data_IF_936842441240
#
_entry.id   IF_936842441240
#
_cell.length_a   1.000
_cell.length_b   1.000
_cell.length_c   1.000
_cell.angle_alpha   90.00
_cell.angle_beta   90.00
_cell.angle_gamma   90.00
#
_symmetry.space_group_name_H-M   'P 1'
#
loop_
_entity.id
_entity.type
_entity.pdbx_description
1 polymer ?
#
# COMPACT_ATOMS: atom_id res chain seq x y z
N UNK A 1 53.22 58.31 2.02
CA UNK A 1 52.43 58.18 0.69
C UNK A 1 51.83 57.40 0.04
N UNK A 2 52.61 56.27 -0.37
CA UNK A 2 52.47 55.30 -0.67
C UNK A 2 51.43 54.22 0.15
N UNK A 3 51.25 54.29 1.10
CA UNK A 3 51.07 53.29 2.12
C UNK A 3 49.40 53.92 2.25
N UNK A 4 49.17 54.91 2.29
CA UNK A 4 47.89 55.23 2.30
C UNK A 4 47.22 55.16 0.72
N UNK A 5 47.48 55.73 0.15
CA UNK A 5 47.02 55.21 -1.60
C UNK A 5 46.62 53.53 -1.56
N UNK A 6 47.76 52.81 -1.25
CA UNK A 6 47.37 51.14 -1.28
C UNK A 6 45.80 50.85 -0.29
N UNK A 7 45.81 51.49 0.93
CA UNK A 7 44.82 51.49 2.05
C UNK A 7 43.40 51.85 1.02
N UNK A 8 43.81 53.11 0.39
CA UNK A 8 42.53 54.00 -0.12
C UNK A 8 41.91 53.15 -1.60
N UNK A 9 43.08 52.36 -2.37
CA UNK A 9 42.05 51.51 -3.31
C UNK A 9 41.90 50.20 -2.40
N UNK A 10 41.98 49.27 -1.35
CA UNK A 10 41.37 48.59 -0.92
C UNK A 10 40.21 48.81 -0.55
N UNK A 11 40.24 50.03 0.00
CA UNK A 11 38.91 49.92 0.58
C UNK A 11 37.79 50.49 -0.41
N UNK A 12 38.13 51.02 -1.61
CA UNK A 12 37.39 51.06 -3.13
C UNK A 12 37.02 49.58 -3.63
N UNK A 13 37.88 49.09 -4.05
CA UNK A 13 37.56 47.89 -4.17
C UNK A 13 37.08 46.86 -3.85
N UNK A 14 36.89 46.95 -1.78
CA UNK A 14 36.06 46.27 -1.22
C UNK A 14 34.89 46.81 -1.45
N UNK A 15 34.25 47.56 -1.34
CA UNK A 15 33.02 48.62 -1.42
C UNK A 15 32.60 48.30 -2.77
N UNK A 16 33.08 48.56 -3.87
CA UNK A 16 32.86 47.71 -4.90
C UNK A 16 31.93 46.39 -5.56
N UNK A 17 33.05 45.14 -4.79
CA UNK A 17 32.69 44.01 -4.53
C UNK A 17 31.75 43.95 -3.65
N UNK A 18 31.93 44.04 -2.59
CA UNK A 18 30.79 44.39 -1.31
C UNK A 18 29.71 45.00 -2.24
N UNK A 19 28.70 45.79 -3.25
CA UNK A 19 28.17 46.74 -3.81
C UNK A 19 27.95 46.10 -4.75
N UNK A 20 28.46 45.09 -5.65
CA UNK A 20 28.01 44.07 -6.72
C UNK A 20 27.39 42.88 -6.17
N UNK A 21 27.94 42.29 -4.98
CA UNK A 21 27.50 41.14 -4.24
C UNK A 21 26.22 41.75 -3.82
N UNK A 22 26.39 42.85 -2.99
CA UNK A 22 24.85 42.94 -2.05
C UNK A 22 23.54 43.53 -3.32
N UNK A 23 23.74 43.66 -4.88
CA UNK A 23 23.27 44.01 -5.70
C UNK A 23 22.76 42.85 -6.49
N UNK A 24 23.24 41.98 -6.84
CA UNK A 24 23.47 40.09 -7.05
C UNK A 24 22.33 39.60 -6.00
N UNK A 25 22.94 39.71 -4.81
CA UNK A 25 21.84 38.88 -3.51
C UNK A 25 20.48 39.92 -3.76
N UNK A 26 20.40 41.23 -4.15
CA UNK A 26 19.00 41.84 -4.27
C UNK A 26 18.70 41.26 -5.31
N UNK A 27 18.69 41.26 -6.44
CA UNK A 27 18.06 40.48 -7.50
C UNK A 27 17.43 39.23 -7.35
N UNK A 28 17.99 38.41 -6.35
CA UNK A 28 17.44 36.89 -6.33
C UNK A 28 16.53 37.12 -5.04
N UNK A 29 16.22 38.39 -4.66
CA UNK A 29 14.78 38.17 -3.24
C UNK A 29 13.95 39.23 -3.55
N UNK A 30 13.13 39.14 -5.02
CA UNK A 30 12.03 39.83 -5.61
C UNK A 30 10.70 39.68 -4.54
N UNK A 31 10.31 40.34 -3.25
CA UNK A 31 9.29 39.65 -2.05
C UNK A 31 7.96 39.28 -3.67
N UNK A 32 7.38 38.23 -2.87
CA UNK A 32 6.14 37.88 -3.52
C UNK A 32 5.10 38.89 -3.85
N UNK A 33 4.60 39.32 -4.84
CA UNK A 33 3.30 40.46 -4.71
C UNK A 33 2.47 39.96 -3.43
N UNK A 34 1.62 41.04 -3.30
CA UNK A 34 0.86 40.94 -1.99
C UNK A 34 0.12 39.94 -2.39
N UNK A 35 -0.54 40.37 -3.45
CA UNK A 35 -1.69 39.36 -4.53
C UNK A 35 -1.36 37.97 -4.26
N UNK A 36 -0.28 37.59 -4.41
CA UNK A 36 0.06 35.96 -4.57
C UNK A 36 -0.24 34.92 -3.02
N UNK A 37 -0.13 36.35 -2.04
CA UNK A 37 -0.66 35.66 -0.44
C UNK A 37 -1.91 36.08 -0.66
N UNK A 38 -2.69 36.60 -1.43
CA UNK A 38 -4.30 36.66 -1.23
C UNK A 38 -4.69 35.29 -1.80
N UNK A 39 -4.11 35.42 -2.76
CA UNK A 39 -4.18 33.85 -3.71
C UNK A 39 -4.21 32.81 -2.90
N UNK A 40 -3.18 32.36 -2.37
CA UNK A 40 -2.87 31.43 -1.45
C UNK A 40 -3.74 31.30 -0.23
N UNK A 41 -4.06 32.47 0.50
CA UNK A 41 -5.29 32.51 1.46
C UNK A 41 -6.60 32.49 0.83
N UNK A 42 -7.27 32.62 -0.15
CA UNK A 42 -8.21 31.67 -0.31
C UNK A 42 -8.50 30.60 -1.16
N UNK A 43 -6.98 29.69 -1.31
CA UNK A 43 -6.66 28.28 -1.18
C UNK A 43 -6.97 27.86 0.15
N UNK A 44 -6.30 28.14 1.13
CA UNK A 44 -6.43 27.89 2.48
C UNK A 44 -7.63 28.03 2.93
N UNK A 45 -8.72 28.57 2.54
CA UNK A 45 -10.19 29.10 3.12
C UNK A 45 -11.40 28.07 1.94
N UNK A 46 -10.71 27.48 1.58
CA UNK A 46 -11.43 26.66 0.54
C UNK A 46 -12.12 27.27 -0.70
N UNK A 47 -11.72 28.56 -1.10
CA UNK A 47 -12.20 29.13 -1.89
C UNK A 47 -11.53 29.39 -3.62
N UNK A 48 -11.21 28.19 -4.23
CA UNK A 48 -10.27 27.90 -5.28
C UNK A 48 -10.59 28.95 -6.53
N UNK A 49 -11.85 29.46 -7.00
CA UNK A 49 -12.24 29.83 -7.50
C UNK A 49 -11.91 31.25 -6.95
N UNK A 50 -11.84 32.20 -6.67
CA UNK A 50 -11.17 33.94 -5.91
C UNK A 50 -9.80 33.50 -6.38
N UNK A 51 -9.33 31.74 -5.72
CA UNK A 51 -7.37 32.03 -6.02
C UNK A 51 -7.05 31.80 -7.37
N UNK A 52 -8.22 31.26 -8.48
CA UNK A 52 -7.94 31.12 -9.99
C UNK A 52 -8.22 32.73 -10.31
N UNK A 53 -9.11 33.78 -9.97
CA UNK A 53 -9.07 35.19 -10.44
C UNK A 53 -7.88 35.54 -9.56
N UNK A 54 -7.42 35.63 -8.90
CA UNK A 54 -5.99 36.58 -8.67
C UNK A 54 -4.88 35.78 -9.30
N UNK A 55 -4.83 34.26 -9.14
CA UNK A 55 -3.88 34.35 -10.11
C UNK A 55 -3.38 34.38 -11.51
N UNK A 56 -4.85 34.43 -12.05
CA UNK A 56 -5.12 34.23 -13.48
C UNK A 56 -4.63 35.85 -13.75
N UNK A 57 -4.63 37.05 -12.55
CA UNK A 57 -4.02 38.17 -12.71
C UNK A 57 -3.05 38.67 -12.62
N UNK A 58 -2.46 37.76 -11.97
CA UNK A 58 -1.25 38.15 -11.47
C UNK A 58 -0.14 37.85 -12.59
N UNK A 59 -0.64 36.59 -13.27
CA UNK A 59 -0.18 36.22 -15.02
C UNK A 59 -0.03 36.93 -15.63
N UNK A 60 -1.08 38.42 -15.73
CA UNK A 60 -0.97 39.55 -16.84
C UNK A 60 0.06 40.32 -16.57
N UNK A 61 -0.18 40.33 -15.23
CA UNK A 61 0.98 41.87 -14.56
C UNK A 61 2.16 41.49 -14.37
N UNK A 62 2.65 40.31 -13.80
CA UNK A 62 4.33 39.17 -13.93
C UNK A 62 4.12 37.91 -14.22
N UNK A 63 4.39 38.05 -15.64
CA UNK A 63 4.59 37.05 -16.53
C UNK A 63 6.00 36.59 -16.01
N UNK A 64 6.79 36.87 -14.85
CA UNK A 64 8.17 35.72 -14.99
C UNK A 64 7.66 34.86 -13.19
N UNK A 65 6.75 35.00 -12.76
CA UNK A 65 6.94 34.15 -11.55
C UNK A 65 6.32 32.47 -11.83
N UNK A 66 7.42 31.98 -11.47
CA UNK A 66 7.20 30.55 -12.11
C UNK A 66 6.47 29.31 -11.03
N UNK A 67 6.38 29.90 -9.78
CA UNK A 67 5.61 29.64 -8.72
C UNK A 67 4.45 30.22 -9.05
N UNK A 68 3.38 30.79 -9.58
CA UNK A 68 2.13 31.14 -9.64
C UNK A 68 1.56 30.69 -10.65
N UNK A 69 2.41 30.34 -11.56
CA UNK A 69 2.17 29.31 -12.91
C UNK A 69 1.89 27.88 -12.61
N UNK A 70 2.44 27.35 -11.17
CA UNK A 70 2.38 25.78 -10.90
C UNK A 70 1.16 26.14 -9.99
N UNK A 71 1.47 26.88 -9.34
CA UNK A 71 0.08 27.41 -8.28
C UNK A 71 -1.20 27.57 -9.15
N UNK A 72 -1.22 28.02 -10.22
CA UNK A 72 -2.23 27.87 -10.96
C UNK A 72 -3.07 26.95 -11.94
N UNK A 73 -1.74 26.70 -12.34
CA UNK A 73 -1.98 25.10 -13.18
C UNK A 73 -2.12 24.14 -11.86
N UNK A 74 -1.63 23.82 -10.50
CA UNK A 74 -2.30 22.67 -9.35
C UNK A 74 -3.52 23.03 -9.30
N UNK A 75 -3.94 24.72 -9.68
CA UNK A 75 -5.85 24.59 -8.96
C UNK A 75 -6.60 23.76 -10.23
N UNK A 76 -6.18 24.50 -11.54
CA UNK A 76 -7.09 23.86 -12.78
C UNK A 76 -7.06 22.73 -12.68
N UNK A 77 -5.75 21.40 -12.30
CA UNK A 77 -6.07 20.33 -11.63
C UNK A 77 -6.66 19.98 -11.34
N UNK A 78 -6.85 20.30 -9.63
CA UNK A 78 -7.51 20.10 -8.64
C UNK A 78 -8.89 20.31 -8.98
N UNK A 79 -9.42 21.37 -9.93
CA UNK A 79 -10.66 21.98 -10.45
C UNK A 79 -11.32 20.61 -11.47
N UNK A 80 -10.20 20.09 -11.71
CA UNK A 80 -10.86 18.69 -13.37
C UNK A 80 -10.76 19.55 -14.45
N UNK A 81 -9.87 21.12 -14.06
CA UNK A 81 -9.76 20.93 -15.86
C UNK A 81 -8.39 21.04 -15.84
N UNK A 82 -7.93 19.66 -16.45
CA UNK A 82 -7.37 19.12 -16.49
C UNK A 82 -6.26 19.79 -18.00
N UNK A 83 -6.71 19.95 -18.80
CA UNK A 83 -6.74 20.46 -20.03
C UNK A 83 -5.98 21.69 -19.86
N UNK A 84 -6.66 22.74 -19.18
CA UNK A 84 -5.93 24.12 -18.76
C UNK A 84 -4.75 23.64 -18.12
N UNK A 85 -4.30 22.83 -17.21
CA UNK A 85 -2.99 22.35 -16.71
C UNK A 85 -2.07 22.14 -17.02
N UNK A 86 -2.76 21.18 -18.04
CA UNK A 86 -1.08 20.82 -19.19
C UNK A 86 -0.74 22.02 -19.86
N UNK A 87 -1.50 22.75 -20.21
CA UNK A 87 -1.05 23.99 -21.35
C UNK A 87 -0.07 24.95 -20.13
N UNK A 88 -0.54 24.95 -18.87
CA UNK A 88 0.37 26.21 -18.05
C UNK A 88 1.38 25.77 -17.93
N UNK A 89 1.96 24.12 -17.49
CA UNK A 89 2.78 23.83 -17.46
C UNK A 89 3.69 23.48 -18.71
N UNK A 90 2.92 23.34 -19.69
CA UNK A 90 3.61 23.23 -20.71
C UNK A 90 4.20 23.75 -21.27
N UNK A 91 4.00 25.69 -21.42
CA UNK A 91 3.82 27.26 -21.38
C UNK A 91 5.41 27.35 -20.63
N UNK A 92 5.00 26.74 -19.01
CA UNK A 92 6.05 27.45 -18.57
C UNK A 92 7.61 26.56 -18.47
N UNK A 93 7.30 25.16 -18.84
CA UNK A 93 8.95 24.23 -19.48
C UNK A 93 9.40 25.02 -20.83
N UNK A 94 8.49 25.43 -21.77
CA UNK A 94 8.82 26.04 -22.90
C UNK A 94 9.44 27.65 -22.76
N UNK A 95 9.88 28.09 -21.27
CA UNK A 95 10.80 29.23 -21.22
C UNK A 95 12.27 29.12 -21.07
N UNK A 96 12.87 29.65 -22.09
CA UNK A 96 14.21 28.96 -21.46
C UNK A 96 15.06 30.12 -20.34
N UNK A 97 14.18 30.65 -19.59
CA UNK A 97 15.26 31.37 -18.62
C UNK A 97 15.03 30.90 -17.08
N UNK A 98 14.31 29.29 -17.56
CA UNK A 98 14.19 28.41 -16.16
C UNK A 98 15.26 27.69 -15.44
N UNK A 99 15.77 28.44 -14.24
CA UNK A 99 16.56 27.53 -13.44
C UNK A 99 16.53 25.90 -13.71
N UNK A 100 17.63 25.03 -13.29
CA UNK A 100 17.16 23.86 -13.45
C UNK A 100 16.42 22.82 -12.76
N UNK A 101 16.23 23.25 -10.76
CA UNK A 101 14.88 22.72 -10.42
C UNK A 101 13.93 23.40 -10.77
N UNK A 102 13.46 24.87 -11.12
CA UNK A 102 12.10 25.06 -11.37
C UNK A 102 11.76 24.22 -12.41
N UNK A 103 12.81 23.82 -13.52
CA UNK A 103 12.32 22.91 -14.77
C UNK A 103 12.11 21.65 -14.23
N UNK A 104 13.00 21.14 -13.37
CA UNK A 104 12.24 19.82 -12.87
C UNK A 104 10.84 19.99 -12.18
N UNK A 105 10.87 21.09 -11.45
CA UNK A 105 9.44 21.13 -10.41
C UNK A 105 8.36 21.44 -11.88
N UNK A 106 8.52 21.96 -12.58
CA UNK A 106 7.57 21.75 -13.70
C UNK A 106 7.22 20.92 -14.50
N UNK A 107 8.25 20.27 -14.93
CA UNK A 107 7.95 18.52 -15.24
C UNK A 107 7.44 17.76 -14.62
N UNK A 108 7.48 17.93 -13.05
CA UNK A 108 6.91 16.58 -12.22
C UNK A 108 5.35 17.68 -12.24
N UNK A 109 4.89 18.79 -12.30
CA UNK A 109 4.14 19.21 -12.40
C UNK A 109 3.17 18.91 -13.74
N UNK A 110 3.38 19.00 -14.86
CA UNK A 110 3.13 18.15 -15.68
C UNK A 110 3.05 16.65 -16.26
N UNK A 111 4.00 16.13 -15.42
CA UNK A 111 4.14 14.26 -15.03
C UNK A 111 2.32 14.06 -14.74
N UNK A 112 1.86 14.93 -13.09
CA UNK A 112 1.36 14.86 -12.63
C UNK A 112 -0.39 15.00 -13.53
N UNK A 113 -0.11 16.06 -14.33
CA UNK A 113 -1.33 16.46 -15.14
C UNK A 113 -1.37 15.24 -15.93
N UNK A 114 -0.98 14.66 -16.64
CA UNK A 114 -0.94 13.37 -17.76
C UNK A 114 -1.24 12.12 -16.81
N UNK A 115 -0.95 11.90 -15.81
CA UNK A 115 -1.78 11.08 -14.53
C UNK A 115 -2.82 11.33 -14.36
N UNK A 116 -3.48 12.67 -14.29
CA UNK A 116 -4.85 12.83 -14.32
C UNK A 116 -5.39 12.82 -15.33
N UNK A 117 -5.06 13.20 -16.34
CA UNK A 117 -5.48 12.95 -17.72
C UNK A 117 -5.58 11.67 -17.84
N UNK A 118 -5.36 11.19 -17.18
CA UNK A 118 -4.92 9.32 -18.38
C UNK A 118 -4.12 8.90 -18.63
N UNK A 119 -3.37 9.73 -18.98
CA UNK A 119 -2.14 9.94 -20.07
C UNK A 119 -0.52 8.95 -19.72
N UNK A 120 -1.18 8.19 -18.94
CA UNK A 120 -0.21 7.21 -18.52
C UNK A 120 1.38 7.04 -19.14
N UNK A 121 1.09 6.79 -20.14
CA UNK A 121 2.45 6.44 -21.19
C UNK A 121 3.50 7.98 -21.47
N UNK A 122 2.68 9.11 -21.70
CA UNK A 122 3.19 10.05 -21.07
C UNK A 122 3.92 10.69 -20.07
N UNK A 123 3.45 10.08 -18.96
CA UNK A 123 3.80 10.96 -17.77
C UNK A 123 5.26 9.87 -17.45
N UNK A 124 4.72 8.35 -17.98
CA UNK A 124 6.17 7.74 -17.57
C UNK A 124 7.21 7.94 -18.45
N UNK A 125 7.10 8.70 -19.53
CA UNK A 125 8.41 8.80 -20.62
C UNK A 125 9.12 9.96 -19.74
N UNK A 126 7.84 11.31 -19.18
CA UNK A 126 8.56 12.44 -18.41
C UNK A 126 9.19 12.19 -17.09
N UNK A 127 8.11 11.31 -16.74
CA UNK A 127 9.01 10.92 -15.28
C UNK A 127 10.43 10.18 -15.18
N UNK A 128 10.87 9.48 -16.40
CA UNK A 128 12.16 8.52 -16.83
C UNK A 128 12.86 9.67 -17.01
N UNK A 129 12.72 10.57 -18.02
CA UNK A 129 13.80 11.88 -18.27
C UNK A 129 13.51 12.66 -17.37
N UNK A 130 12.73 12.69 -16.19
CA UNK A 130 13.48 13.69 -14.94
C UNK A 130 14.34 12.31 -14.19
N UNK A 131 14.14 11.43 -14.21
CA UNK A 131 14.99 10.52 -13.25
C UNK A 131 16.37 10.55 -13.83
N UNK A 132 16.71 10.63 -15.38
CA UNK A 132 18.12 11.12 -15.95
C UNK A 132 18.76 12.28 -15.38
N UNK A 133 18.49 13.67 -14.89
CA UNK A 133 18.42 14.61 -14.87
C UNK A 133 19.57 14.55 -13.60
N UNK A 134 19.86 13.69 -12.55
CA UNK A 134 20.48 13.43 -11.64
C UNK A 134 20.08 14.09 -10.06
N UNK A 135 19.48 15.22 -10.25
CA UNK A 135 19.48 16.08 -9.13
C UNK A 135 17.84 15.89 -7.96
N UNK A 136 17.12 15.15 -8.31
CA UNK A 136 16.14 14.88 -7.90
C UNK A 136 15.02 13.45 -8.06
N UNK A 137 15.92 12.67 -8.22
CA UNK A 137 15.66 11.21 -8.69
C UNK A 137 14.33 10.54 -7.82
N UNK A 138 14.41 10.77 -6.73
CA UNK A 138 13.24 9.97 -5.71
C UNK A 138 12.20 10.43 -6.36
N UNK A 139 11.74 11.88 -6.44
CA UNK A 139 10.27 11.75 -6.63
C UNK A 139 9.74 11.53 -7.81
N UNK A 140 10.85 11.55 -9.01
CA UNK A 140 10.12 10.68 -10.39
C UNK A 140 9.73 9.33 -10.25
N UNK A 141 11.05 8.79 -9.58
CA UNK A 141 10.56 7.10 -8.95
C UNK A 141 9.84 7.24 -8.92
N UNK A 142 8.89 7.76 -7.65
CA UNK A 142 7.85 7.43 -6.55
C UNK A 142 6.69 7.24 -7.51
N UNK A 143 7.06 8.24 -8.70
CA UNK A 143 5.34 8.47 -9.28
C UNK A 143 5.64 7.12 -10.32
N UNK A 144 7.27 6.89 -10.86
CA UNK A 144 7.29 5.60 -11.90
C UNK A 144 6.95 4.35 -11.05
N UNK A 145 7.01 4.48 -9.90
CA UNK A 145 6.54 3.49 -8.68
C UNK A 145 4.98 2.87 -9.28
N UNK A 146 4.01 4.06 -8.72
CA UNK A 146 2.63 4.08 -8.89
C UNK A 146 2.43 3.91 -10.18
N UNK A 147 3.33 4.03 -11.19
CA UNK A 147 2.70 3.89 -13.05
C UNK A 147 2.54 2.12 -12.66
N UNK A 148 3.71 1.98 -12.66
CA UNK A 148 4.11 0.36 -12.78
C UNK A 148 3.53 -0.51 -11.90
N UNK A 149 2.96 -0.41 -10.54
CA UNK A 149 2.01 -1.06 -9.45
C UNK A 149 0.57 -0.56 -10.47
N UNK A 150 0.62 0.46 -10.90
CA UNK A 150 -1.41 0.41 -11.53
C UNK A 150 -1.58 -0.15 -12.57
N UNK A 151 -0.20 -0.66 -13.59
CA UNK A 151 -0.39 -1.24 -14.78
C UNK A 151 0.13 -2.91 -14.62
N UNK A 152 0.63 -3.08 -13.39
CA UNK A 152 0.79 -4.74 -12.85
C UNK A 152 2.42 -4.82 -13.90
N UNK A 153 3.34 -4.02 -14.16
CA UNK A 153 4.45 -4.42 -14.21
C UNK A 153 5.49 -4.65 -13.40
N UNK A 154 5.41 -5.36 -12.24
CA UNK A 154 5.51 -6.18 -11.22
C UNK A 154 7.41 -6.20 -11.72
N UNK A 155 8.11 -6.45 -12.92
CA UNK A 155 9.50 -6.43 -12.92
C UNK A 155 9.83 -4.71 -13.18
N UNK A 156 8.97 -4.33 -13.65
CA UNK A 156 9.49 -2.92 -13.99
C UNK A 156 9.30 -1.83 -12.41
N UNK A 157 8.66 -2.02 -11.60
CA UNK A 157 7.96 -1.87 -10.17
C UNK A 157 9.53 -2.30 -9.37
N UNK A 158 9.88 -3.67 -8.91
CA UNK A 158 10.87 -4.18 -8.44
C UNK A 158 12.06 -3.38 -8.69
N UNK A 159 12.54 -2.83 -9.81
CA UNK A 159 13.77 -2.42 -10.36
C UNK A 159 13.64 -0.55 -9.85
N UNK A 160 12.48 -0.45 -9.80
CA UNK A 160 12.15 1.51 -9.54
C UNK A 160 12.27 1.11 -8.04
N UNK A 161 11.86 -0.15 -7.31
CA UNK A 161 11.66 0.32 -5.81
C UNK A 161 12.94 -0.18 -5.10
N UNK A 162 13.64 -1.03 -5.73
CA UNK A 162 15.24 -1.03 -5.38
C UNK A 162 16.31 0.19 -5.76
N UNK A 163 15.69 1.01 -6.52
CA UNK A 163 16.43 2.18 -6.72
C UNK A 163 16.04 3.12 -5.94
N UNK A 164 15.19 3.20 -5.03
CA UNK A 164 14.40 4.02 -4.34
C UNK A 164 14.92 3.38 -2.52
N UNK A 165 15.28 2.33 -2.70
CA UNK A 165 15.82 1.87 -1.11
C UNK A 165 15.13 1.48 -0.16
N UNK A 166 14.65 0.90 1.04
CA UNK A 166 13.66 0.99 1.81
C UNK A 166 12.80 0.23 1.83
N UNK A 167 12.62 -0.35 0.64
CA UNK A 167 10.32 -0.65 0.14
C UNK A 167 11.17 -2.80 0.09
N UNK A 168 12.11 -3.52 0.93
CA UNK A 168 11.70 -4.55 0.99
C UNK A 168 10.63 -5.06 1.09
N UNK A 169 10.07 -4.86 1.81
CA UNK A 169 8.04 -5.44 2.08
C UNK A 169 7.05 -5.30 0.77
N UNK A 170 7.61 -3.98 0.27
CA UNK A 170 6.88 -3.78 -0.89
C UNK A 170 7.27 -4.53 -2.10
N UNK A 171 8.26 -4.63 -2.12
CA UNK A 171 9.24 -5.61 -3.25
C UNK A 171 9.37 -6.92 -3.01
N UNK A 172 8.67 -7.81 -1.07
CA UNK A 172 8.34 -8.94 -1.57
C UNK A 172 7.08 -8.79 -2.19
N UNK A 173 6.47 -8.17 -1.62
CA UNK A 173 4.78 -8.48 -2.44
C UNK A 173 4.87 -8.34 -3.94
N UNK A 174 5.68 -7.82 -4.78
CA UNK A 174 5.74 -7.30 -5.82
C UNK A 174 6.36 -9.22 -6.95
N UNK A 175 7.40 -9.64 -6.06
CA UNK A 175 7.44 -11.41 -6.14
C UNK A 175 6.59 -12.13 -5.92
N UNK A 176 5.94 -11.57 -4.70
CA UNK A 176 4.69 -12.62 -4.51
C UNK A 176 3.11 -12.68 -5.76
N UNK A 177 3.32 -11.17 -6.72
CA UNK A 177 2.66 -11.06 -7.74
C UNK A 177 2.92 -11.76 -9.19
N UNK A 178 4.27 -11.59 -9.03
CA UNK A 178 4.99 -12.69 -10.34
C UNK A 178 4.60 -13.91 -10.16
N UNK A 179 5.22 -14.28 -8.46
CA UNK A 179 4.68 -16.03 -8.50
C UNK A 179 3.55 -16.05 -8.72
N UNK A 180 2.66 -15.08 -8.51
CA UNK A 180 1.02 -15.59 -8.75
C UNK A 180 0.76 -15.79 -10.07
N UNK A 181 1.31 -14.80 -11.06
CA UNK A 181 1.43 -14.92 -12.11
C UNK A 181 1.71 -16.48 -13.19
N UNK A 182 2.99 -16.43 -12.64
CA UNK A 182 3.84 -17.80 -12.82
C UNK A 182 2.72 -19.40 -12.75
N UNK A 183 1.96 -19.24 -11.45
CA UNK A 183 1.27 -20.38 -10.86
C UNK A 183 -0.09 -20.15 -11.80
N UNK A 184 -0.60 -19.12 -12.63
CA UNK A 184 -2.08 -18.59 -13.73
C UNK A 184 -1.25 -19.59 -14.55
N UNK A 185 -0.41 -19.65 -14.80
CA UNK A 185 0.45 -20.27 -16.37
C UNK A 185 1.25 -21.62 -16.02
N UNK A 186 0.74 -22.35 -14.76
CA UNK A 186 1.46 -23.68 -14.31
C UNK A 186 2.51 -23.54 -14.24
N UNK A 187 3.66 -22.43 -14.10
CA UNK A 187 4.98 -22.64 -14.68
C UNK A 187 5.76 -22.43 -13.26
N UNK A 188 5.33 -23.79 -12.37
CA UNK A 188 6.00 -23.87 -10.91
C UNK A 188 6.71 -23.40 -10.41
N UNK A 189 8.60 -23.80 -11.04
CA UNK A 189 9.61 -23.55 -10.64
C UNK A 189 10.09 -22.07 -10.66
N UNK A 190 9.01 -21.32 -11.83
CA UNK A 190 9.38 -19.97 -12.08
C UNK A 190 8.82 -19.58 -10.30
N UNK A 191 7.46 -19.83 -10.11
CA UNK A 191 6.70 -19.29 -9.22
C UNK A 191 7.20 -19.56 -7.60
N UNK A 192 8.28 -20.45 -7.84
CA UNK A 192 8.86 -21.02 -6.48
C UNK A 192 10.31 -20.11 -6.44
N UNK A 193 11.20 -19.75 -7.29
CA UNK A 193 11.94 -18.71 -7.51
C UNK A 193 11.43 -17.36 -7.17
N UNK A 194 10.33 -17.08 -7.50
CA UNK A 194 10.07 -15.53 -6.75
C UNK A 194 9.13 -15.56 -5.81
N UNK A 195 9.15 -16.44 -5.30
CA UNK A 195 8.71 -16.66 -3.73
C UNK A 195 9.67 -17.14 -2.91
N UNK A 196 10.87 -17.34 -3.14
CA UNK A 196 11.85 -17.58 -2.49
C UNK A 196 12.77 -16.34 -2.69
N UNK A 197 12.28 -15.56 -3.67
CA UNK A 197 13.10 -13.74 -3.44
C UNK A 197 12.32 -12.88 -2.81
N UNK A 198 10.77 -13.44 -2.71
CA UNK A 198 9.92 -12.78 -1.84
C UNK A 198 10.53 -12.59 -0.60
N UNK A 199 10.75 -14.06 0.28
CA UNK A 199 11.02 -14.18 1.62
C UNK A 199 12.71 -14.10 1.93
N UNK A 200 13.52 -13.68 1.06
CA UNK A 200 14.63 -13.10 1.08
C UNK A 200 14.80 -11.45 1.48
N UNK A 201 13.75 -11.01 0.40
CA UNK A 201 13.04 -9.34 1.03
C UNK A 201 13.01 -9.20 2.26
N UNK A 202 11.56 -9.84 2.67
CA UNK A 202 11.11 -10.04 3.89
C UNK A 202 10.65 -11.35 3.84
N UNK A 203 11.49 -11.91 5.15
CA UNK A 203 11.06 -12.98 5.31
C UNK A 203 10.29 -13.50 6.71
N UNK A 204 9.29 -12.54 7.48
CA UNK A 204 7.82 -12.44 7.58
C UNK A 204 6.96 -12.19 6.54
N UNK A 205 6.92 -12.53 5.20
CA UNK A 205 5.98 -11.93 4.02
C UNK A 205 4.92 -13.35 4.11
N UNK A 206 3.76 -13.58 5.11
CA UNK A 206 3.23 -14.81 5.18
C UNK A 206 2.54 -15.12 3.99
N UNK A 207 1.99 -13.81 2.91
CA UNK A 207 1.51 -14.24 1.69
C UNK A 207 2.34 -15.15 0.69
N UNK A 208 3.45 -15.10 0.91
CA UNK A 208 4.67 -15.67 0.11
C UNK A 208 5.01 -17.24 0.85
N UNK A 209 4.30 -17.96 1.68
CA UNK A 209 4.38 -19.00 2.99
C UNK A 209 2.96 -19.51 2.11
N UNK A 210 2.07 -18.55 1.88
CA UNK A 210 0.78 -19.15 1.67
C UNK A 210 0.81 -19.70 0.19
N UNK A 211 1.57 -18.85 -0.57
CA UNK A 211 1.78 -18.99 -2.07
C UNK A 211 2.00 -19.88 -2.30
N UNK A 212 3.66 -20.41 -1.75
CA UNK A 212 4.28 -21.18 -1.58
C UNK A 212 4.09 -22.39 -1.29
N UNK A 213 3.05 -22.91 -0.30
CA UNK A 213 2.40 -24.12 0.53
C UNK A 213 1.03 -24.39 -0.27
N UNK A 214 0.97 -23.55 -1.19
CA UNK A 214 -0.12 -23.75 -2.30
C UNK A 214 0.54 -24.50 -3.56
N UNK A 215 1.30 -23.71 -3.94
CA UNK A 215 2.41 -24.31 -5.34
C UNK A 215 2.41 -25.83 -4.57
N UNK A 216 2.96 -26.06 -3.60
CA UNK A 216 3.42 -27.34 -3.32
C UNK A 216 2.63 -28.25 -3.68
N UNK A 217 1.18 -28.14 -2.64
CA UNK A 217 0.11 -28.81 -2.57
C UNK A 217 -0.50 -29.59 -3.90
N UNK A 218 -0.34 -28.42 -4.55
CA UNK A 218 -0.80 -28.67 -6.21
C UNK A 218 0.22 -29.66 -7.02
N UNK A 219 1.57 -29.08 -6.59
CA UNK A 219 2.82 -30.30 -7.32
C UNK A 219 2.58 -31.97 -6.04
N UNK A 220 1.52 -32.31 -5.34
CA UNK A 220 1.52 -33.29 -4.60
C UNK A 220 2.75 -33.43 -3.47
N UNK A 221 3.47 -32.13 -3.47
CA UNK A 221 4.77 -32.47 -2.43
C UNK A 221 4.03 -32.11 -1.25
N UNK A 222 3.40 -33.30 -0.52
CA UNK A 222 2.66 -32.66 0.82
C UNK A 222 3.35 -32.49 2.06
N UNK A 223 4.20 -33.32 2.25
CA UNK A 223 5.64 -32.81 3.55
C UNK A 223 6.23 -31.44 3.33
N UNK A 224 6.40 -30.61 2.21
CA UNK A 224 6.92 -29.74 1.65
C UNK A 224 5.63 -28.55 2.08
N UNK A 225 4.47 -28.84 1.79
CA UNK A 225 3.62 -28.35 2.17
C UNK A 225 3.25 -27.61 3.19
N UNK A 226 3.42 -28.99 4.27
CA UNK A 226 2.92 -29.16 5.13
C UNK A 226 4.22 -27.56 6.23
N UNK A 227 4.97 -28.27 6.08
CA UNK A 227 6.63 -27.23 6.21
C UNK A 227 6.43 -25.75 6.48
N UNK A 228 5.83 -25.49 5.13
CA UNK A 228 5.53 -23.47 4.48
C UNK A 228 4.39 -23.93 5.35
N UNK A 229 3.76 -24.17 5.37
CA UNK A 229 2.42 -23.62 6.08
C UNK A 229 2.60 -23.51 7.67
N UNK A 230 3.66 -24.32 8.07
CA UNK A 230 3.95 -23.82 9.74
C UNK A 230 4.76 -23.04 10.37
N UNK A 231 5.56 -22.48 9.16
CA UNK A 231 6.38 -21.52 9.35
C UNK A 231 5.50 -20.06 9.45
N UNK A 232 4.33 -20.20 9.12
CA UNK A 232 3.21 -19.10 9.14
C UNK A 232 3.16 -18.70 10.68
N UNK A 233 3.19 -19.42 11.49
CA UNK A 233 3.03 -19.84 12.94
C UNK A 233 3.89 -18.51 13.49
N UNK A 234 5.15 -18.42 12.76
CA UNK A 234 6.52 -17.58 13.75
C UNK A 234 6.48 -16.27 12.58
N UNK A 235 5.46 -16.35 11.99
CA UNK A 235 5.09 -15.47 10.86
C UNK A 235 3.91 -14.06 11.67
N UNK A 236 2.86 -14.55 11.46
CA UNK A 236 1.94 -14.32 11.82
C UNK A 236 0.86 -14.76 12.42
N UNK A 237 0.34 -15.52 13.32
CA UNK A 237 -0.38 -16.12 13.87
C UNK A 237 -2.00 -16.16 13.32
N UNK A 238 -2.18 -14.68 13.45
CA UNK A 238 -3.50 -14.33 12.51
C UNK A 238 -3.74 -14.79 11.36
N UNK A 239 -2.84 -14.99 11.05
CA UNK A 239 -3.08 -15.95 9.07
C UNK A 239 -2.85 -17.11 8.91
N UNK A 240 -2.58 -18.27 10.28
CA UNK A 240 -2.58 -19.52 10.49
C UNK A 240 -3.61 -20.15 9.91
N UNK A 241 -5.18 -19.54 9.84
CA UNK A 241 -6.28 -20.13 10.09
C UNK A 241 -6.58 -20.03 8.43
N UNK A 242 -5.87 -19.15 7.72
CA UNK A 242 -5.78 -19.00 5.89
C UNK A 242 -5.12 -20.52 5.50
N UNK A 243 -4.07 -20.99 6.60
CA UNK A 243 -3.43 -22.44 5.70
C UNK A 243 -4.08 -23.51 6.22
N UNK A 244 -5.55 -23.14 6.77
CA UNK A 244 -5.86 -24.20 7.62
C UNK A 244 -6.56 -25.72 6.49
N UNK A 245 -7.14 -24.89 5.90
CA UNK A 245 -7.80 -26.38 4.09
C UNK A 245 -6.92 -26.56 3.98
N UNK A 246 -5.72 -26.15 3.29
CA UNK A 246 -4.73 -26.32 2.85
C UNK A 246 -3.99 -27.38 3.60
N UNK A 247 -3.71 -27.39 5.33
CA UNK A 247 -2.66 -27.96 5.57
C UNK A 247 -3.63 -29.46 6.37
N UNK A 248 -4.83 -29.85 6.02
CA UNK A 248 -6.01 -30.78 6.34
C UNK A 248 -5.59 -31.32 4.75
N UNK A 249 -5.97 -30.38 3.84
CA UNK A 249 -5.75 -31.90 2.40
C UNK A 249 -4.52 -32.19 2.64
N UNK A 250 -3.46 -31.44 3.10
CA UNK A 250 -2.08 -32.31 2.80
C UNK A 250 -1.82 -33.50 3.82
N UNK A 251 -2.01 -33.16 5.08
CA UNK A 251 -2.35 -34.61 6.26
C UNK A 251 -2.93 -35.61 5.59
N UNK A 252 -4.09 -35.22 5.11
CA UNK A 252 -5.22 -36.58 4.61
C UNK A 252 -4.26 -37.22 3.23
N UNK A 253 -3.84 -36.41 2.73
CA UNK A 253 -3.25 -37.00 1.19
C UNK A 253 -2.14 -37.66 2.21
N UNK A 254 -0.90 -37.60 2.89
CA UNK A 254 -0.19 -38.67 3.64
C UNK A 254 -0.94 -39.52 4.65
N UNK A 255 -1.96 -39.52 4.92
CA UNK A 255 -2.89 -40.22 6.21
C UNK A 255 -2.35 -40.20 7.49
N UNK A 256 -2.44 -38.64 7.57
CA UNK A 256 -1.73 -38.31 9.47
C UNK A 256 -2.29 -37.24 9.81
N UNK A 257 -3.88 -37.57 9.42
CA UNK A 257 -4.86 -36.73 10.46
C UNK A 257 -4.90 -36.54 11.48
N UNK A 258 -4.08 -37.74 12.45
CA UNK A 258 -3.64 -37.82 13.66
C UNK A 258 -2.86 -36.66 14.31
N UNK A 259 -1.76 -36.39 13.43
CA UNK A 259 -0.77 -35.63 13.38
C UNK A 259 -1.17 -34.39 13.95
N UNK A 260 -1.91 -34.12 12.66
CA UNK A 260 -2.74 -32.72 12.31
C UNK A 260 -3.39 -32.28 13.68
N UNK A 261 -3.91 -33.11 13.84
CA UNK A 261 -4.65 -32.80 15.40
C UNK A 261 -3.95 -32.62 16.42
N UNK A 262 -3.07 -33.06 16.85
CA UNK A 262 -2.17 -33.30 17.60
C UNK A 262 -1.73 -32.28 17.80
N UNK A 263 -0.60 -31.38 16.68
CA UNK A 263 0.01 -30.53 16.57
C UNK A 263 -1.21 -29.52 16.69
N UNK A 264 -2.16 -29.25 16.13
CA UNK A 264 -3.52 -28.06 16.37
C UNK A 264 -3.17 -28.25 18.05
N UNK A 265 -3.91 -29.31 18.57
CA UNK A 265 -4.61 -29.13 20.09
C UNK A 265 -3.34 -28.57 21.01
N UNK A 266 -2.09 -29.10 20.61
CA UNK A 266 -0.87 -28.26 21.25
C UNK A 266 -0.67 -26.56 20.99
N UNK A 267 -0.63 -26.12 19.65
CA UNK A 267 -0.34 -24.99 19.45
C UNK A 267 -2.04 -23.83 19.85
N UNK A 268 -3.17 -24.74 19.97
CA UNK A 268 -4.32 -24.15 20.70
C UNK A 268 -4.31 -23.10 21.38
N UNK A 269 -3.28 -23.30 22.31
CA UNK A 269 -3.21 -21.47 23.46
C UNK A 269 -3.29 -20.82 22.79
N UNK A 270 -2.14 -20.76 22.14
CA UNK A 270 -1.32 -19.83 21.08
C UNK A 270 -1.84 -19.29 19.97
N UNK A 271 -2.55 -20.01 19.12
CA UNK A 271 -3.51 -19.49 18.10
C UNK A 271 -5.32 -19.16 18.20
N UNK A 272 -5.31 -17.85 18.63
CA UNK A 272 -6.81 -17.93 18.73
C UNK A 272 -7.75 -17.75 17.25
N UNK A 273 -8.54 -19.14 17.35
CA UNK A 273 -9.21 -18.86 16.03
C UNK A 273 -10.01 -19.98 16.22
N UNK A 274 -11.41 -19.43 15.83
CA UNK A 274 -12.58 -20.10 15.77
C UNK A 274 -12.46 -20.99 14.76
N UNK A 275 -12.15 -21.18 13.84
CA UNK A 275 -11.92 -22.06 12.53
C UNK A 275 -11.22 -23.02 12.74
N UNK A 276 -10.25 -23.22 13.46
CA UNK A 276 -9.47 -23.82 14.46
C UNK A 276 -10.27 -24.68 15.38
N UNK A 277 -11.01 -23.84 16.25
CA UNK A 277 -11.41 -24.36 17.34
C UNK A 277 -12.83 -25.61 16.42
N UNK A 278 -13.52 -24.92 16.04
CA UNK A 278 -14.62 -25.50 15.12
C UNK A 278 -13.63 -26.82 14.09
N UNK A 279 -12.66 -26.54 13.53
CA UNK A 279 -12.32 -27.71 12.98
C UNK A 279 -11.95 -28.85 13.91
N UNK A 280 -11.49 -28.87 15.16
CA UNK A 280 -11.13 -29.70 16.29
C UNK A 280 -12.67 -30.52 16.95
N UNK A 281 -13.47 -29.16 17.02
CA UNK A 281 -14.87 -29.85 17.49
C UNK A 281 -15.39 -30.51 16.67
N UNK A 282 -15.64 -30.71 15.20
CA UNK A 282 -15.95 -31.24 14.21
C UNK A 282 -14.86 -33.43 14.17
N UNK A 283 -13.59 -33.07 14.43
CA UNK A 283 -12.60 -34.40 14.43
C UNK A 283 -13.20 -34.72 15.45
N UNK A 284 -13.31 -34.18 17.22
CA UNK A 284 -14.07 -34.77 18.15
C UNK A 284 -15.43 -35.16 18.39
N UNK A 285 -16.59 -34.95 17.60
CA UNK A 285 -17.78 -35.32 17.17
C UNK A 285 -17.49 -36.77 16.86
N UNK A 286 -16.78 -36.72 15.75
CA UNK A 286 -16.40 -38.02 14.67
C UNK A 286 -15.39 -39.28 15.82
N UNK A 287 -14.94 -38.86 16.67
CA UNK A 287 -14.45 -39.87 17.60
C UNK A 287 -14.79 -40.09 18.83
N UNK A 288 -15.36 -38.60 19.54
CA UNK A 288 -15.64 -39.01 21.28
C UNK A 288 -16.90 -39.11 21.28
N UNK A 289 -17.91 -38.64 20.10
CA UNK A 289 -19.71 -38.69 20.34
C UNK A 289 -19.69 -36.60 20.67
N UNK A 290 -20.89 -36.49 20.30
CA UNK A 290 -21.77 -35.08 20.27
C UNK A 290 -20.85 -34.46 21.73
N UNK A 291 -21.61 -35.14 23.05
CA UNK A 291 -21.69 -34.79 24.14
C UNK A 291 -19.90 -34.05 25.01
N UNK A 292 -19.30 -34.75 24.35
CA UNK A 292 -17.96 -34.30 24.68
C UNK A 292 -16.95 -32.92 23.82
N UNK A 293 -17.64 -32.98 22.30
CA UNK A 293 -17.67 -32.30 21.26
C UNK A 293 -18.11 -30.89 21.82
N UNK A 294 -19.27 -30.88 22.18
CA UNK A 294 -20.33 -29.60 22.55
C UNK A 294 -19.96 -29.41 23.74
N UNK A 295 -19.09 -29.84 24.75
CA UNK A 295 -18.41 -29.47 26.52
C UNK A 295 -16.89 -29.00 25.82
N UNK A 296 -16.33 -29.38 24.92
CA UNK A 296 -15.17 -29.17 23.70
C UNK A 296 -15.21 -27.27 23.74
N UNK A 297 -16.34 -27.17 23.37
CA UNK A 297 -16.52 -26.12 22.44
C UNK A 297 -17.24 -25.17 23.07
N UNK A 298 -17.82 -25.48 23.94
CA UNK A 298 -18.45 -24.57 25.06
C UNK A 298 -17.85 -24.29 25.66
N UNK A 299 -16.52 -24.70 26.25
CA UNK A 299 -14.79 -24.52 27.10
C UNK A 299 -14.21 -23.55 26.32
N UNK A 300 -14.43 -23.49 25.19
CA UNK A 300 -13.39 -22.78 23.98
C UNK A 300 -13.94 -21.46 24.14
N UNK A 301 -15.74 -21.25 23.51
CA UNK A 301 -16.13 -20.63 23.68
C UNK A 301 -16.26 -19.61 25.58
N UNK A 302 -16.09 -19.92 26.24
CA UNK A 302 -16.02 -18.85 27.40
C UNK A 302 -14.94 -18.21 27.57
N UNK A 303 -13.72 -18.85 26.90
CA UNK A 303 -12.25 -17.99 26.93
C UNK A 303 -12.13 -17.33 25.79
N UNK A 304 -12.81 -17.88 25.15
CA UNK A 304 -12.64 -17.06 23.09
C UNK A 304 -13.97 -16.61 22.45
N UNK A 305 -15.09 -15.75 22.82
CA UNK A 305 -16.44 -15.78 22.77
C UNK A 305 -16.18 -15.22 21.17
N UNK A 306 -17.20 -15.87 20.49
CA UNK A 306 -17.33 -15.77 19.00
C UNK A 306 -18.61 -15.91 18.04
N UNK A 307 -19.07 -15.36 17.27
CA UNK A 307 -20.70 -15.23 17.07
C UNK A 307 -20.55 -16.30 15.95
N UNK A 308 -19.72 -16.88 15.40
CA UNK A 308 -19.72 -18.35 14.75
C UNK A 308 -19.36 -19.24 15.60
N UNK A 309 -18.91 -19.22 16.31
CA UNK A 309 -18.97 -20.65 17.53
C UNK A 309 -20.17 -20.49 18.24
N UNK A 310 -21.08 -19.31 18.42
CA UNK A 310 -22.35 -19.32 19.10
C UNK A 310 -23.34 -20.31 17.64
N UNK A 311 -22.99 -19.65 16.53
CA UNK A 311 -24.07 -20.13 15.18
C UNK A 311 -24.07 -21.24 15.58
N UNK A 312 -22.66 -21.85 15.43
CA UNK A 312 -22.35 -23.27 15.03
C UNK A 312 -23.29 -24.14 16.42
N UNK A 313 -23.06 -23.81 17.74
CA UNK A 313 -23.37 -24.37 18.87
C UNK A 313 -25.14 -24.25 18.48
N UNK A 314 -25.52 -23.52 18.19
CA UNK A 314 -27.31 -23.22 18.33
C UNK A 314 -27.76 -23.93 16.44
N UNK A 315 -26.81 -24.21 15.59
CA UNK A 315 -27.08 -24.63 14.57
C UNK A 315 -27.40 -26.51 14.28
N UNK A 316 -26.15 -26.72 15.24
CA UNK A 316 -26.22 -28.50 16.27
C UNK A 316 -27.13 -28.95 16.90
N UNK A 317 -27.69 -28.09 18.37
CA UNK A 317 -29.06 -27.92 18.63
C UNK A 317 -29.80 -27.82 17.55
N UNK A 318 -30.46 -27.13 17.20
CA UNK A 318 -31.39 -27.25 15.89
C UNK A 318 -31.30 -28.80 15.59
N UNK A 319 -30.53 -29.41 14.61
CA UNK A 319 -30.38 -30.43 14.31
C UNK A 319 -31.41 -32.05 15.08
N UNK A 320 -31.40 -31.36 16.80
CA UNK A 320 -31.95 -32.43 17.79
C UNK A 320 -33.37 -31.98 17.72
N UNK A 321 -33.67 -30.73 17.68
CA UNK A 321 -34.71 -30.03 17.90
C UNK A 321 -35.36 -28.73 17.26
N UNK A 322 -36.46 -28.59 16.16
CA UNK A 322 -37.13 -27.88 15.67
C UNK A 322 -38.06 -27.03 16.58
N UNK A 323 -37.52 -26.35 17.53
CA UNK A 323 -37.93 -25.35 18.48
C UNK A 323 -37.98 -24.35 17.52
N UNK A 324 -39.53 -23.22 17.43
CA UNK A 324 -39.60 -22.01 16.80
C UNK A 324 -37.76 -21.12 17.13
N UNK A 325 -38.15 -20.91 18.72
CA UNK A 325 -37.56 -19.46 19.14
C UNK A 325 -35.74 -19.92 18.72
N UNK A 326 -35.42 -21.06 18.75
CA UNK A 326 -33.58 -20.98 17.87
C UNK A 326 -33.70 -21.43 17.04
N UNK A 327 -34.22 -21.46 15.94
CA UNK A 327 -34.83 -21.16 14.44
C UNK A 327 -34.56 -19.38 14.68
N UNK A 328 -35.36 -18.39 14.97
CA UNK A 328 -35.53 -17.04 15.15
C UNK A 328 -33.67 -16.81 15.53
N UNK A 329 -33.19 -17.43 16.96
CA UNK A 329 -32.07 -17.03 17.66
C UNK A 329 -30.92 -17.16 16.34
N UNK A 330 -30.95 -18.64 15.78
CA UNK A 330 -30.21 -18.43 14.31
C UNK A 330 -29.86 -17.76 13.65
N UNK A 331 -31.32 -17.12 12.81
CA UNK A 331 -31.43 -16.00 11.96
C UNK A 331 -30.89 -14.76 12.64
N UNK A 332 -31.11 -14.24 13.45
CA UNK A 332 -30.62 -12.82 14.05
C UNK A 332 -28.85 -12.79 14.19
N UNK A 333 -28.61 -14.20 14.46
CA UNK A 333 -27.09 -14.27 14.61
C UNK A 333 -26.43 -14.28 13.11
N UNK A 334 -26.93 -15.14 12.33
CA UNK A 334 -26.55 -15.02 10.85
C UNK A 334 -26.57 -13.54 9.90
N UNK A 335 -27.91 -12.79 10.82
CA UNK A 335 -28.04 -11.27 10.33
C UNK A 335 -26.67 -10.74 10.75
N UNK A 336 -26.29 -10.63 12.25
CA UNK A 336 -25.23 -10.23 12.73
C UNK A 336 -23.90 -10.37 11.50
N UNK A 337 -23.86 -11.54 11.90
CA UNK A 337 -22.83 -12.35 10.68
C UNK A 337 -22.61 -11.64 9.02
N UNK A 338 -23.36 -11.34 8.74
CA UNK A 338 -23.55 -10.88 7.27
C UNK A 338 -22.59 -9.28 7.32
N UNK A 339 -23.08 -8.84 8.58
CA UNK A 339 -22.67 -7.48 8.41
C UNK A 339 -20.88 -7.45 9.09
N UNK A 340 -20.80 -8.39 9.28
CA UNK A 340 -19.25 -8.46 10.40
C UNK A 340 -18.16 -8.79 9.13
N UNK A 341 -17.07 -7.86 8.76
CA UNK A 341 -15.97 -8.09 7.84
C UNK A 341 -14.99 -9.02 8.32
N UNK A 342 -14.89 -9.97 7.56
CA UNK A 342 -13.47 -10.88 7.78
C UNK A 342 -12.23 -10.38 8.06
N UNK A 343 -12.02 -9.14 7.09
CA UNK A 343 -10.86 -8.81 6.99
C UNK A 343 -11.17 -7.20 7.47
N UNK A 344 -9.79 -7.26 8.23
CA UNK A 344 -9.75 -5.01 8.68
C UNK A 344 -8.13 -4.70 8.33
N UNK A 345 -8.58 -3.11 7.62
CA UNK A 345 -6.76 -2.91 7.19
C UNK A 345 -6.77 -2.16 8.78
N UNK A 346 -5.46 -2.76 9.22
CA UNK A 346 -5.02 -2.02 10.30
C UNK A 346 -4.48 -0.53 10.39
N UNK A 347 -4.26 -0.01 9.65
CA UNK A 347 -4.04 1.75 9.22
C UNK A 347 -5.24 2.33 8.78
N UNK A 348 -6.40 2.15 8.20
CA UNK A 348 -7.23 2.89 7.90
C UNK A 348 -8.71 2.74 8.09
N UNK A 349 -8.57 1.56 8.89
CA UNK A 349 -10.04 0.86 8.75
C UNK A 349 -11.01 0.06 7.85
N UNK A 350 -10.50 -0.11 6.36
CA UNK A 350 -11.39 -0.46 5.42
C UNK A 350 -11.48 -2.06 5.89
N UNK A 351 -12.71 -2.18 5.49
CA UNK A 351 -13.34 -3.47 5.73
C UNK A 351 -13.64 -4.50 4.43
N UNK A 352 -13.56 -5.60 4.74
CA UNK A 352 -13.58 -6.76 3.49
C UNK A 352 -13.59 -8.27 3.79
N UNK A 353 -14.42 -8.69 3.21
CA UNK A 353 -14.96 -10.20 3.20
C UNK A 353 -13.83 -11.23 2.44
N UNK A 354 -13.19 -10.61 1.77
CA UNK A 354 -11.56 -11.14 1.09
C UNK A 354 -10.28 -10.31 1.70
N UNK A 355 -9.35 -11.85 1.59
CA UNK A 355 -7.74 -11.16 1.94
C UNK A 355 -7.65 -10.21 0.66
N UNK A 356 -7.13 -8.95 1.05
CA UNK A 356 -6.53 -8.11 0.19
C UNK A 356 -4.79 -8.09 0.79
N UNK A 357 -3.83 -8.38 -0.33
CA UNK A 357 -2.53 -7.82 0.21
C UNK A 357 -2.55 -6.15 0.33
N UNK A 358 -3.27 -5.55 -0.80
CA UNK A 358 -2.42 -4.48 -0.69
C UNK A 358 -3.95 -3.30 -0.47
N UNK A 359 -4.26 -2.48 0.73
CA UNK A 359 -5.21 -1.81 1.07
C UNK A 359 -5.63 -1.25 0.05
N UNK A 360 -7.20 -1.09 -0.37
CA UNK A 360 -7.68 -0.21 -1.81
C UNK A 360 -7.51 1.47 -1.08
N UNK A 361 -8.17 1.36 0.21
CA UNK A 361 -8.09 2.67 0.63
C UNK A 361 -7.07 3.30 1.17
N UNK A 362 -5.88 2.56 1.62
CA UNK A 362 -5.11 3.71 2.04
C UNK A 362 -3.52 3.19 1.14
N UNK A 363 -3.75 2.02 0.29
CA UNK A 363 -2.69 1.68 -0.24
C UNK A 363 -1.29 1.36 0.19
N UNK A 364 -1.68 0.38 1.42
CA UNK A 364 -0.43 -0.08 2.15
C UNK A 364 -0.78 -1.09 2.26
N UNK A 365 0.82 -2.06 1.36
CA UNK A 365 0.63 -3.67 1.78
C UNK A 365 0.61 -4.25 3.13
N UNK A 366 0.03 -5.67 3.44
CA UNK A 366 0.41 -6.37 4.46
C UNK A 366 -0.33 -5.95 5.94
N UNK A 367 -1.26 -4.58 5.77
CA UNK A 367 -2.22 -3.66 6.31
C UNK A 367 -3.60 -4.56 6.55
N UNK A 368 -3.90 -5.30 5.87
CA UNK A 368 -5.27 -6.02 6.06
C UNK A 368 -4.61 -7.34 6.53
N UNK A 369 -5.70 -7.73 8.00
CA UNK A 369 -5.75 -8.61 8.96
C UNK A 369 -6.82 -9.31 8.82
N UNK A 370 -7.08 -10.90 8.96
CA UNK A 370 -8.08 -11.42 9.43
C UNK A 370 -9.05 -10.82 11.48
N UNK A 371 -10.09 -10.72 10.98
CA UNK A 371 -10.89 -10.32 12.17
C UNK A 371 -10.72 -11.73 12.93
N UNK A 372 -10.24 -11.46 14.33
CA UNK A 372 -10.85 -12.45 15.46
C UNK A 372 -11.88 -12.39 15.92
N UNK A 373 -13.09 -13.22 15.21
CA UNK A 373 -14.19 -13.55 15.75
C UNK A 373 -14.36 -14.48 16.11
#
# INVERSE_FOLDING_TARGET
MFLLLIIALSVVVGAYVAFNYFTEVSQYQKPFSKDYFVGLNYLLNEEPDKAVDVFTRLLHVDSETVETHLALGSLFRRRGEIGRAIKIHQNLIARPQLSKDQRITALVALGKDYLNAGLVDRAEKLFLEISAFGNQPAISLKYLLEIYQQQKNWEAAIKIATQLGSLEDQIAHYHCELAQYYILKSETESAILELKKALKHDPQNVRANLLWGKVELTAARYKSAIEIYQKILDQDKAFFAEALPSLIIAYQKLEKEIELVEFLNQKLADIVSITIILFLTDVRRKKEGDEKAIAFLIQQLQIHPSLKGLQYLVAWHLEDTQQKEWVIIKELIQNLLKHQPNYRCSQCGFKSNLLLWLCPGCKSWSCIKPVLN
#
